data_IF_131228466336
#
_entry.id   IF_131228466336
#
_cell.length_a   1.000
_cell.length_b   1.000
_cell.length_c   1.000
_cell.angle_alpha   90.00
_cell.angle_beta   90.00
_cell.angle_gamma   90.00
#
_symmetry.space_group_name_H-M   'P 1'
#
loop_
_entity.id
_entity.type
_entity.pdbx_description
1 polymer ?
#
# COMPACT_ATOMS: atom_id res chain seq x y z
N UNK A 1 -27.96 14.84 2.32
CA UNK A 1 -26.65 14.31 1.84
C UNK A 1 -25.51 15.57 1.58
N UNK A 2 -24.66 14.67 2.37
CA UNK A 2 -23.78 16.08 2.84
C UNK A 2 -22.53 16.70 1.72
N UNK A 3 -23.00 18.17 1.17
CA UNK A 3 -22.60 18.98 0.09
C UNK A 3 -21.08 18.73 -0.14
N UNK A 4 -19.85 18.43 0.98
CA UNK A 4 -18.76 18.45 1.44
C UNK A 4 -18.53 17.15 0.47
N UNK A 5 -18.90 15.93 0.72
CA UNK A 5 -18.58 14.89 0.50
C UNK A 5 -18.54 14.50 -0.88
N UNK A 6 -19.81 15.28 -2.05
CA UNK A 6 -20.06 14.62 -2.83
C UNK A 6 -18.89 16.00 -3.95
N UNK A 7 -18.44 17.04 -3.33
CA UNK A 7 -17.48 17.57 -3.62
C UNK A 7 -15.78 17.28 -3.78
N UNK A 8 -15.99 16.66 -2.70
CA UNK A 8 -14.80 15.67 -2.79
C UNK A 8 -14.56 14.79 -3.70
N UNK A 9 -15.73 14.00 -3.72
CA UNK A 9 -15.88 13.04 -4.68
C UNK A 9 -15.70 13.10 -6.57
N UNK A 10 -16.59 14.41 -6.56
CA UNK A 10 -16.49 15.06 -8.09
C UNK A 10 -14.79 15.56 -8.19
N UNK A 11 -14.21 16.00 -7.61
CA UNK A 11 -12.62 16.40 -7.60
C UNK A 11 -12.05 15.14 -7.85
N UNK A 12 -12.38 14.16 -7.00
CA UNK A 12 -11.37 13.04 -7.48
C UNK A 12 -11.87 12.03 -9.08
N UNK A 13 -13.17 12.56 -9.07
CA UNK A 13 -13.36 11.44 -10.58
C UNK A 13 -13.14 12.15 -11.78
N UNK A 14 -13.18 13.78 -11.88
CA UNK A 14 -12.47 15.06 -12.77
C UNK A 14 -10.87 15.08 -12.23
N UNK A 15 -10.05 14.48 -11.47
CA UNK A 15 -8.60 13.88 -11.17
C UNK A 15 -8.55 12.65 -12.10
N UNK A 16 -9.59 11.98 -12.07
CA UNK A 16 -9.16 10.65 -12.71
C UNK A 16 -9.10 10.85 -14.37
N UNK A 17 -10.22 11.70 -14.34
CA UNK A 17 -10.65 12.06 -15.77
C UNK A 17 -9.55 12.77 -16.33
N UNK A 18 -9.20 13.78 -16.18
CA UNK A 18 -7.72 14.62 -16.22
C UNK A 18 -6.46 13.67 -16.60
N UNK A 19 -6.34 12.64 -15.36
CA UNK A 19 -5.19 11.37 -15.06
C UNK A 19 -5.50 11.05 -16.92
N UNK A 20 -6.34 10.08 -17.30
CA UNK A 20 -6.90 9.06 -18.20
C UNK A 20 -7.03 9.65 -19.43
N UNK A 21 -7.25 11.67 -19.71
CA UNK A 21 -7.03 11.96 -20.67
C UNK A 21 -5.74 12.36 -21.37
N UNK A 22 -4.80 12.44 -19.92
CA UNK A 22 -3.49 12.57 -20.12
C UNK A 22 -2.63 11.21 -20.39
N UNK A 23 -3.01 10.29 -20.10
CA UNK A 23 -2.76 9.25 -20.38
C UNK A 23 -3.11 8.44 -21.57
N UNK A 24 -3.62 8.76 -22.32
CA UNK A 24 -3.66 8.74 -24.02
C UNK A 24 -2.47 9.42 -25.18
N UNK A 25 -1.79 10.32 -24.02
CA UNK A 25 -0.73 10.95 -24.91
C UNK A 25 0.74 9.43 -25.44
N UNK A 26 1.20 9.68 -25.98
CA UNK A 26 2.03 8.59 -26.47
C UNK A 26 3.33 8.36 -25.76
N UNK A 27 3.20 8.43 -24.11
CA UNK A 27 4.19 8.61 -22.79
C UNK A 27 4.69 6.99 -22.91
N UNK A 28 5.61 6.71 -22.42
CA UNK A 28 6.25 5.86 -21.70
C UNK A 28 5.04 5.39 -20.58
N UNK A 29 4.83 4.15 -20.17
CA UNK A 29 4.14 3.64 -19.21
C UNK A 29 4.74 3.83 -17.81
N UNK A 30 5.83 4.30 -17.56
CA UNK A 30 6.95 4.07 -16.50
C UNK A 30 6.56 6.10 -15.77
N UNK A 31 6.44 6.87 -17.04
CA UNK A 31 6.23 8.54 -17.16
C UNK A 31 4.74 8.85 -16.70
N UNK A 32 3.52 7.85 -17.13
CA UNK A 32 1.93 7.79 -17.11
C UNK A 32 2.07 7.92 -15.31
N UNK A 33 2.81 6.28 -14.87
CA UNK A 33 2.62 5.58 -13.56
C UNK A 33 3.34 6.82 -12.25
N UNK A 34 4.45 7.62 -12.88
CA UNK A 34 4.72 8.51 -11.81
C UNK A 34 3.84 10.08 -11.68
N UNK A 35 3.33 10.51 -12.85
CA UNK A 35 2.73 11.54 -12.86
C UNK A 35 1.14 11.36 -12.46
N UNK A 36 0.71 9.73 -12.50
CA UNK A 36 -0.71 9.71 -10.92
C UNK A 36 -0.10 9.88 -10.14
N UNK A 37 1.30 8.95 -9.73
CA UNK A 37 1.92 8.60 -8.36
C UNK A 37 1.50 10.37 -7.70
N UNK A 38 2.21 11.05 -8.55
CA UNK A 38 2.76 12.68 -7.93
C UNK A 38 1.31 13.45 -7.77
N UNK A 39 -0.02 13.18 -8.72
CA UNK A 39 -1.10 13.70 -8.49
C UNK A 39 -2.23 13.24 -7.76
N UNK A 40 -1.78 11.95 -7.62
CA UNK A 40 -2.01 10.84 -6.50
C UNK A 40 -1.78 11.55 -4.49
N UNK A 41 -0.24 11.49 -4.86
CA UNK A 41 0.50 12.40 -3.31
C UNK A 41 -0.34 13.53 -3.00
N UNK A 42 -0.12 14.75 -3.91
CA UNK A 42 -0.70 15.95 -3.97
C UNK A 42 -1.53 16.07 -3.74
N UNK A 43 -2.61 15.64 -4.03
CA UNK A 43 -4.54 15.15 -3.73
C UNK A 43 -4.68 15.03 -2.16
N UNK A 44 -4.23 13.64 -2.09
CA UNK A 44 -4.07 13.19 -0.34
C UNK A 44 -3.47 14.04 0.45
N UNK A 45 -2.95 14.87 -0.08
CA UNK A 45 -2.05 16.19 0.86
C UNK A 45 -2.82 17.29 1.18
N UNK A 46 -3.58 17.37 -0.06
CA UNK A 46 -4.88 18.61 -0.19
C UNK A 46 -5.38 18.69 0.77
N UNK A 47 -6.14 16.82 0.27
CA UNK A 47 -7.17 16.72 1.45
C UNK A 47 -6.89 17.05 3.19
N UNK A 48 -5.78 16.06 3.49
CA UNK A 48 -5.49 16.31 4.67
C UNK A 48 -5.32 17.80 5.03
N UNK A 49 -4.53 18.76 4.64
CA UNK A 49 -5.07 20.59 4.65
C UNK A 49 -6.13 20.52 4.50
N UNK A 50 -6.60 20.75 4.06
CA UNK A 50 -8.51 21.31 4.40
C UNK A 50 -9.19 20.93 5.02
N UNK A 51 -9.12 19.07 6.04
CA UNK A 51 -10.08 18.75 6.90
C UNK A 51 -9.24 18.25 7.99
N UNK A 52 -9.89 18.74 8.70
CA UNK A 52 -9.56 17.38 9.74
C UNK A 52 -9.63 16.41 10.01
N UNK A 53 -8.20 15.66 10.59
CA UNK A 53 -8.43 13.98 10.52
C UNK A 53 -9.58 13.10 11.19
N UNK A 54 -10.33 13.95 11.96
CA UNK A 54 -11.34 12.98 12.52
C UNK A 54 -12.86 13.72 11.96
N UNK A 55 -12.76 14.73 10.42
CA UNK A 55 -14.16 14.85 10.17
C UNK A 55 -14.82 13.65 9.50
N UNK A 56 -15.82 13.60 9.95
CA UNK A 56 -16.81 12.03 9.32
C UNK A 56 -17.06 12.25 7.38
N UNK A 57 -16.53 13.77 7.26
CA UNK A 57 -16.37 13.60 5.65
C UNK A 57 -15.19 13.01 5.18
N UNK A 58 -14.32 13.07 5.30
CA UNK A 58 -13.14 12.41 4.62
C UNK A 58 -13.16 11.09 5.06
N UNK A 59 -13.57 10.32 5.79
CA UNK A 59 -14.20 9.01 6.25
C UNK A 59 -14.72 8.44 5.26
N UNK A 60 -16.24 8.98 5.19
CA UNK A 60 -16.95 8.64 3.77
C UNK A 60 -16.18 8.83 2.80
N UNK A 61 -15.54 9.86 2.44
CA UNK A 61 -15.12 10.53 1.13
C UNK A 61 -14.35 9.09 0.59
N UNK A 62 -12.95 8.88 2.11
CA UNK A 62 -11.83 7.68 1.61
C UNK A 62 -12.80 6.61 1.08
N UNK A 63 -14.02 5.62 1.38
CA UNK A 63 -14.53 4.94 1.09
C UNK A 63 -15.09 4.75 -0.24
N UNK A 64 -15.25 5.83 -1.14
CA UNK A 64 -15.49 6.26 -2.40
C UNK A 64 -13.54 6.01 -3.16
N UNK A 65 -12.92 6.59 -2.63
CA UNK A 65 -11.68 6.40 -3.37
C UNK A 65 -10.88 5.64 -3.51
N UNK A 66 -11.40 4.25 -2.16
CA UNK A 66 -11.21 3.06 -1.75
C UNK A 66 -11.38 2.08 -3.03
N UNK A 67 -12.94 2.23 -3.55
CA UNK A 67 -12.90 1.50 -4.50
C UNK A 67 -12.16 1.41 -5.56
N UNK A 68 -11.92 2.94 -6.02
CA UNK A 68 -10.92 2.89 -7.23
C UNK A 68 -9.17 1.99 -6.90
N UNK A 69 -8.73 2.37 -5.48
CA UNK A 69 -7.74 1.34 -5.23
C UNK A 69 -7.67 0.07 -4.97
N UNK A 70 -8.84 -0.30 -4.55
CA UNK A 70 -8.76 -2.19 -4.40
C UNK A 70 -9.35 -2.30 -5.37
N UNK A 71 -10.02 -1.51 -6.50
CA UNK A 71 -10.48 -2.32 -7.64
C UNK A 71 -9.26 -2.89 -8.30
N UNK A 72 -8.12 -2.10 -8.63
CA UNK A 72 -6.58 -1.85 -8.91
C UNK A 72 -5.88 -2.91 -8.33
N UNK A 73 -5.94 -2.97 -6.83
CA UNK A 73 -5.21 -4.21 -6.64
C UNK A 73 -5.32 -5.29 -7.00
N UNK A 74 -6.80 -5.28 -6.78
CA UNK A 74 -8.01 -6.76 -6.59
C UNK A 74 -7.55 -7.13 -8.02
N UNK A 75 -8.03 -6.40 -8.86
CA UNK A 75 -7.27 -6.56 -10.55
C UNK A 75 -6.09 -7.79 -11.13
N UNK A 76 -4.86 -6.70 -9.83
CA UNK A 76 -3.83 -7.24 -9.98
C UNK A 76 -3.49 -8.78 -9.69
N UNK A 77 -4.23 -8.82 -8.46
CA UNK A 77 -4.10 -10.16 -7.66
C UNK A 77 -4.55 -11.48 -8.23
N UNK A 78 -5.76 -10.77 -9.33
CA UNK A 78 -6.65 -11.72 -10.19
C UNK A 78 -5.72 -12.51 -11.03
N UNK A 79 -4.73 -11.25 -11.53
CA UNK A 79 -3.59 -12.02 -13.15
C UNK A 79 -3.09 -13.27 -12.34
N UNK A 80 -2.11 -12.26 -11.04
CA UNK A 80 -0.78 -12.61 -10.39
C UNK A 80 -1.10 -14.29 -10.24
N UNK A 81 -1.96 -14.51 -9.48
CA UNK A 81 -2.09 -16.38 -9.23
C UNK A 81 -1.80 -17.15 -10.50
N UNK A 82 -3.03 -16.99 -11.57
CA UNK A 82 -2.45 -17.92 -12.35
C UNK A 82 -1.12 -17.84 -13.44
N UNK A 83 -0.53 -16.45 -13.75
CA UNK A 83 0.62 -16.10 -14.09
C UNK A 83 2.11 -16.82 -13.34
N UNK A 84 1.81 -16.90 -12.54
CA UNK A 84 2.53 -17.28 -11.33
C UNK A 84 2.96 -18.69 -12.04
N UNK A 85 1.85 -19.39 -11.23
CA UNK A 85 1.69 -21.11 -11.51
C UNK A 85 2.14 -21.09 -13.31
N UNK A 86 1.89 -20.60 -14.50
CA UNK A 86 2.33 -20.60 -15.61
C UNK A 86 3.73 -20.56 -16.08
N UNK A 87 4.41 -19.09 -15.29
CA UNK A 87 5.68 -19.17 -15.46
C UNK A 87 6.33 -20.06 -14.63
N UNK A 88 6.27 -20.59 -13.24
CA UNK A 88 6.68 -21.30 -12.94
C UNK A 88 6.72 -22.96 -13.61
N UNK A 89 5.70 -23.21 -14.32
CA UNK A 89 5.73 -24.72 -14.71
C UNK A 89 6.58 -24.44 -16.28
N UNK A 90 6.52 -23.36 -17.05
CA UNK A 90 7.36 -23.00 -18.38
C UNK A 90 8.44 -23.23 -17.99
N UNK A 91 9.05 -22.48 -16.72
CA UNK A 91 10.07 -22.46 -16.61
C UNK A 91 11.03 -23.99 -16.44
N UNK A 92 10.24 -24.39 -15.50
CA UNK A 92 10.58 -26.20 -14.97
C UNK A 92 10.80 -27.21 -16.23
N UNK A 93 10.03 -26.89 -17.42
CA UNK A 93 9.37 -27.77 -18.57
C UNK A 93 10.80 -27.27 -19.56
N UNK A 94 11.34 -26.36 -19.08
CA UNK A 94 12.59 -26.15 -20.42
C UNK A 94 13.91 -26.35 -19.58
N UNK A 95 13.89 -26.70 -18.20
CA UNK A 95 15.21 -27.17 -17.86
C UNK A 95 15.07 -29.08 -17.95
N UNK A 96 15.93 -29.07 -18.60
CA UNK A 96 16.73 -30.72 -19.46
C UNK A 96 17.07 -31.55 -17.79
N UNK A 97 17.95 -30.92 -17.36
CA UNK A 97 19.03 -31.38 -16.44
C UNK A 97 18.02 -31.28 -14.74
N UNK A 98 17.60 -32.11 -14.41
CA UNK A 98 17.17 -31.62 -12.58
C UNK A 98 18.03 -31.32 -11.80
N UNK A 99 19.33 -31.82 -12.03
CA UNK A 99 20.76 -31.19 -11.20
C UNK A 99 20.51 -29.67 -11.15
N UNK A 100 20.69 -29.27 -13.05
CA UNK A 100 20.98 -28.14 -12.57
C UNK A 100 19.63 -26.52 -12.12
N UNK A 101 18.91 -27.40 -11.87
CA UNK A 101 17.24 -26.50 -11.17
C UNK A 101 18.60 -26.28 -9.27
N UNK A 102 18.57 -27.30 -9.08
CA UNK A 102 19.07 -27.33 -7.31
C UNK A 102 20.44 -26.29 -7.28
N UNK A 103 21.07 -26.30 -8.35
CA UNK A 103 21.99 -25.56 -8.41
C UNK A 103 21.92 -23.51 -8.83
N UNK A 104 21.14 -23.64 -9.19
CA UNK A 104 20.21 -22.15 -9.73
C UNK A 104 19.26 -21.65 -8.71
N UNK A 105 18.94 -23.04 -8.06
CA UNK A 105 17.69 -22.85 -6.64
C UNK A 105 18.79 -22.16 -5.45
N UNK A 106 19.74 -22.92 -5.19
CA UNK A 106 21.31 -22.37 -4.59
C UNK A 106 21.84 -21.30 -4.38
N UNK A 107 21.94 -20.98 -5.90
CA UNK A 107 22.98 -19.54 -6.17
C UNK A 107 21.63 -18.35 -6.02
N UNK A 108 20.33 -18.55 -6.32
CA UNK A 108 19.28 -17.70 -6.57
C UNK A 108 19.47 -17.44 -4.68
N UNK A 109 18.67 -18.40 -4.08
CA UNK A 109 18.45 -18.35 -2.47
C UNK A 109 19.76 -17.57 -1.69
N UNK A 110 21.09 -17.93 -2.22
CA UNK A 110 22.02 -17.65 -1.47
C UNK A 110 22.32 -16.11 -1.82
N UNK A 111 21.86 -15.44 -3.17
CA UNK A 111 21.72 -14.01 -3.59
C UNK A 111 21.47 -13.36 -2.88
N UNK A 112 19.91 -14.21 -2.89
CA UNK A 112 18.64 -13.14 -1.70
C UNK A 112 19.09 -13.18 -0.57
N UNK A 113 19.44 -14.10 0.03
CA UNK A 113 19.48 -13.80 1.59
C UNK A 113 20.95 -12.90 1.70
N UNK A 114 21.49 -13.32 0.81
CA UNK A 114 22.83 -11.90 1.07
C UNK A 114 22.59 -10.41 0.86
N UNK A 115 21.77 -10.42 0.35
CA UNK A 115 20.97 -9.07 -0.43
C UNK A 115 20.37 -8.71 0.62
N UNK A 116 19.42 -9.75 0.61
CA UNK A 116 18.20 -9.23 2.20
C UNK A 116 19.55 -8.76 3.79
N UNK A 117 20.27 -9.46 3.61
CA UNK A 117 21.10 -9.02 4.71
C UNK A 117 22.26 -7.87 4.99
N UNK A 118 22.53 -7.52 3.72
CA UNK A 118 22.93 -5.99 3.54
C UNK A 118 21.48 -5.02 3.72
N UNK A 119 20.38 -5.51 3.08
CA UNK A 119 19.41 -3.96 3.30
C UNK A 119 18.82 -4.13 4.59
N UNK A 120 19.16 -5.31 5.74
CA UNK A 120 18.67 -5.23 6.72
C UNK A 120 19.70 -4.78 7.66
N UNK A 121 21.10 -4.71 7.73
CA UNK A 121 22.20 -4.30 8.01
C UNK A 121 22.28 -2.93 8.05
N UNK A 122 22.11 -2.37 6.45
CA UNK A 122 21.22 -1.05 6.27
C UNK A 122 20.17 -0.13 6.94
N UNK A 123 19.12 -0.65 6.81
CA UNK A 123 17.92 -0.46 7.33
C UNK A 123 18.31 -0.32 9.13
N UNK A 124 19.01 -1.34 9.86
CA UNK A 124 19.28 -1.27 11.46
C UNK A 124 20.58 0.21 11.65
N UNK A 125 21.17 0.49 10.69
CA UNK A 125 22.31 1.52 11.14
C UNK A 125 21.76 3.18 10.89
N UNK A 126 20.52 2.75 9.41
CA UNK A 126 20.19 3.99 9.25
C UNK A 126 18.71 4.34 10.35
N UNK A 127 18.39 2.95 11.32
CA UNK A 127 17.49 3.13 12.52
C UNK A 127 18.53 3.59 14.05
N UNK A 128 19.32 3.41 13.74
CA UNK A 128 20.10 3.94 14.85
C UNK A 128 20.54 5.54 14.89
N UNK A 129 21.29 5.66 13.34
CA UNK A 129 21.34 7.38 13.39
C UNK A 129 20.74 8.07 13.21
N UNK A 130 19.04 7.33 13.00
CA UNK A 130 18.05 8.28 13.19
C UNK A 130 17.24 8.84 14.99
N UNK A 131 17.88 7.66 15.42
CA UNK A 131 17.33 7.04 16.96
C UNK A 131 15.60 6.77 16.45
N UNK A 132 15.48 5.89 15.57
CA UNK A 132 14.10 5.70 15.32
C UNK A 132 13.86 4.34 15.95
N UNK A 133 13.15 4.20 17.27
CA UNK A 133 12.88 3.44 18.31
C UNK A 133 11.52 3.23 18.43
N UNK A 134 10.89 1.85 18.55
CA UNK A 134 9.68 1.06 18.68
C UNK A 134 8.86 1.78 19.85
N UNK A 135 9.30 2.00 20.96
CA UNK A 135 8.67 2.74 22.13
C UNK A 135 7.78 3.43 21.90
N UNK A 136 7.76 4.36 21.12
CA UNK A 136 6.63 4.90 20.99
C UNK A 136 5.14 4.03 20.33
N UNK A 137 5.61 2.70 19.66
CA UNK A 137 4.59 1.91 19.19
C UNK A 137 3.89 1.22 19.98
N UNK A 138 4.11 0.41 20.78
CA UNK A 138 4.00 -0.29 22.08
C UNK A 138 3.72 0.71 23.06
N UNK A 139 3.44 1.48 23.19
CA UNK A 139 2.60 3.08 24.17
C UNK A 139 1.23 2.83 23.47
N UNK A 140 1.00 3.06 22.13
CA UNK A 140 -0.05 3.35 21.57
C UNK A 140 -1.05 1.95 21.64
N UNK A 141 -0.67 0.84 21.75
CA UNK A 141 -1.58 -0.34 21.43
C UNK A 141 -1.51 -0.69 23.16
N UNK A 142 -0.80 -0.10 24.02
CA UNK A 142 -0.98 -0.44 25.47
C UNK A 142 -2.14 0.69 25.67
N UNK A 143 -2.25 1.95 25.31
CA UNK A 143 -3.30 2.88 25.80
C UNK A 143 -4.07 2.79 24.91
N UNK A 144 -4.50 2.06 23.65
CA UNK A 144 -5.64 1.53 23.00
C UNK A 144 -6.03 0.20 23.76
N UNK A 145 -5.54 -0.21 24.54
CA UNK A 145 -6.56 -1.43 25.25
C UNK A 145 -6.56 -1.21 26.38
N UNK A 146 -5.92 0.00 27.08
CA UNK A 146 -5.99 0.72 28.19
C UNK A 146 -7.65 1.56 28.06
N UNK A 147 -7.94 2.12 27.12
CA UNK A 147 -8.94 3.07 26.28
C UNK A 147 -10.30 2.13 26.18
N UNK A 148 -10.00 0.89 25.60
CA UNK A 148 -11.38 -0.51 25.20
C UNK A 148 -11.35 -1.03 26.96
N UNK A 149 -10.50 -1.16 28.06
CA UNK A 149 -10.90 -1.80 29.20
C UNK A 149 -11.63 -0.86 30.19
N UNK A 150 -11.49 0.38 29.66
CA UNK A 150 -12.23 1.80 30.04
C UNK A 150 -13.46 1.79 29.93
N UNK A 151 -13.47 1.95 28.17
CA UNK A 151 -14.70 1.70 28.07
C UNK A 151 -15.98 0.38 28.01
N UNK A 152 -15.29 -1.01 28.47
CA UNK A 152 -16.12 -2.12 28.89
C UNK A 152 -16.47 -1.93 29.94
N UNK A 153 -15.59 -1.21 31.43
CA UNK A 153 -16.04 -1.25 32.24
C UNK A 153 -16.88 0.08 32.63
N UNK A 154 -16.99 0.74 31.59
CA UNK A 154 -18.40 1.84 31.52
C UNK A 154 -19.63 1.29 31.30
N UNK A 155 -19.04 0.88 30.29
CA UNK A 155 -20.64 0.05 29.99
C UNK A 155 -21.28 -0.87 30.81
N UNK A 156 -20.42 -1.40 31.53
CA UNK A 156 -20.96 -2.54 32.33
C UNK A 156 -21.41 -2.10 33.63
N UNK A 157 -20.81 -0.74 33.82
CA UNK A 157 -21.53 0.01 35.10
C UNK A 157 -23.35 0.41 34.87
N UNK A 158 -23.35 0.63 33.87
CA UNK A 158 -24.72 1.64 33.36
C UNK A 158 -25.98 1.13 33.14
N UNK A 159 -26.12 -0.60 33.80
CA UNK A 159 -27.12 -1.80 33.92
C UNK A 159 -27.33 -1.73 35.25
#
# INVERSE_FOLDING_TARGET
MNFPLIINVLVFVVLLLILAKLSQRQWSLSKKVLVGLVFGVVFGLALHAFYDAHDPIIKESILWFNIVGNGYVQLLQMIIMPLVFASILSAVSRLHQASSLGKISALTIGTLLFTTAIAALIGIVIANIFGLTAEGLVQGEQEAQRLAAIQHNYIGKSV
#
